data_IF_533031676787
#
_entry.id   IF_533031676787
#
_cell.length_a   1.000
_cell.length_b   1.000
_cell.length_c   1.000
_cell.angle_alpha   90.00
_cell.angle_beta   90.00
_cell.angle_gamma   90.00
#
_symmetry.space_group_name_H-M   'P 1'
#
loop_
_entity.id
_entity.type
_entity.pdbx_description
1 polymer ?
#
# COMPACT_ATOMS: atom_id res chain seq x y z
N UNK A 1 6.68 -22.37 -5.47
CA UNK A 1 6.65 -21.64 -6.74
C UNK A 1 6.06 -20.82 -6.47
N UNK A 2 6.01 -19.55 -6.96
CA UNK A 2 5.08 -18.09 -6.49
C UNK A 2 4.24 -18.39 -7.45
N UNK A 3 3.15 -18.10 -7.18
CA UNK A 3 1.67 -17.60 -8.24
C UNK A 3 1.73 -16.03 -8.49
N UNK A 4 1.93 -15.49 -9.35
CA UNK A 4 1.37 -13.73 -9.61
C UNK A 4 -0.02 -14.12 -9.84
N UNK A 5 -0.63 -13.28 -8.93
CA UNK A 5 -2.34 -12.43 -8.64
C UNK A 5 -2.53 -11.45 -9.49
N UNK A 6 -1.78 -10.39 -9.40
CA UNK A 6 -1.98 -9.35 -9.73
C UNK A 6 -0.45 -8.63 -9.79
N UNK A 7 -0.99 -7.66 -11.28
CA UNK A 7 0.21 -6.76 -11.67
C UNK A 7 -0.30 -5.33 -11.76
N UNK A 8 -0.18 -4.41 -11.48
CA UNK A 8 -0.89 -2.93 -11.49
C UNK A 8 0.79 -2.00 -11.88
N UNK A 9 0.23 -1.14 -12.61
CA UNK A 9 1.52 -0.06 -12.86
C UNK A 9 0.57 1.23 -12.85
N UNK A 10 1.23 2.09 -11.87
CA UNK A 10 0.55 3.69 -12.11
C UNK A 10 1.77 4.85 -11.96
N UNK A 11 1.43 5.54 -12.92
CA UNK A 11 2.20 6.80 -13.50
C UNK A 11 1.74 7.92 -12.31
N UNK A 12 2.60 8.75 -11.89
CA UNK A 12 1.81 9.81 -10.56
C UNK A 12 3.06 11.24 -11.47
N UNK A 13 2.37 12.19 -11.52
CA UNK A 13 3.14 13.35 -11.57
C UNK A 13 3.77 13.95 -10.87
N UNK A 14 4.60 13.51 -9.43
CA UNK A 14 4.91 14.21 -8.55
C UNK A 14 6.76 13.27 -8.19
N UNK A 15 7.47 14.13 -7.73
CA UNK A 15 8.54 13.48 -7.16
C UNK A 15 8.17 12.34 -6.41
N UNK A 16 9.42 11.33 -6.28
CA UNK A 16 9.91 10.02 -5.51
C UNK A 16 9.45 10.64 -4.77
N UNK A 17 10.18 11.35 -4.17
CA UNK A 17 9.67 11.48 -2.05
C UNK A 17 8.15 12.14 -1.70
N UNK A 18 7.78 12.87 -2.61
CA UNK A 18 6.49 13.28 -2.50
C UNK A 18 5.21 11.95 -2.37
N UNK A 19 5.76 11.19 -3.28
CA UNK A 19 4.65 9.85 -3.52
C UNK A 19 5.09 8.92 -2.48
N UNK A 20 6.41 8.40 -2.12
CA UNK A 20 6.67 7.99 -0.86
C UNK A 20 6.29 8.66 0.00
N UNK A 21 6.20 9.39 0.70
CA UNK A 21 5.91 10.75 1.48
C UNK A 21 4.23 10.14 1.85
N UNK A 22 3.57 10.14 0.91
CA UNK A 22 1.91 10.44 0.84
C UNK A 22 1.69 8.94 0.80
N UNK A 23 2.52 7.47 -0.09
CA UNK A 23 1.96 6.61 0.02
C UNK A 23 2.07 6.02 1.82
N UNK A 24 2.54 6.22 2.26
CA UNK A 24 3.02 5.64 3.75
C UNK A 24 2.69 6.49 4.83
N UNK A 25 2.21 7.91 4.72
CA UNK A 25 1.57 8.57 5.81
C UNK A 25 -0.02 8.29 6.22
N UNK A 26 -0.26 7.66 7.60
CA UNK A 26 -1.53 7.33 7.73
C UNK A 26 -2.41 8.41 7.13
N UNK A 27 -2.32 9.75 7.55
CA UNK A 27 -3.26 10.74 7.13
C UNK A 27 -3.32 10.97 5.73
N UNK A 28 -2.27 10.15 4.93
CA UNK A 28 -2.39 10.57 3.12
C UNK A 28 -3.04 9.22 3.13
N UNK A 29 -2.83 8.09 3.92
CA UNK A 29 -3.53 6.82 3.78
C UNK A 29 -4.94 7.01 3.51
N UNK A 30 -5.67 7.40 4.41
CA UNK A 30 -7.15 7.35 4.67
C UNK A 30 -7.63 8.62 3.97
N UNK A 31 -6.88 9.30 2.97
CA UNK A 31 -7.63 10.18 2.09
C UNK A 31 -7.80 9.33 1.03
N UNK A 32 -6.56 8.62 0.80
CA UNK A 32 -6.52 8.25 -0.74
C UNK A 32 -7.27 6.37 -0.88
N UNK A 33 -7.15 6.35 0.51
CA UNK A 33 -8.31 4.85 0.43
C UNK A 33 -9.77 5.17 0.32
N UNK A 34 -10.04 6.40 0.25
CA UNK A 34 -12.05 7.01 -0.04
C UNK A 34 -11.95 6.85 -1.23
N UNK A 35 -11.41 6.65 -2.25
CA UNK A 35 -11.51 6.98 -3.85
C UNK A 35 -12.55 6.30 -4.29
N UNK A 36 -13.30 5.06 -3.78
CA UNK A 36 -14.35 4.13 -4.14
C UNK A 36 -15.59 4.89 -3.10
N UNK A 37 -17.23 5.81 -3.97
CA UNK A 37 -17.60 5.93 -3.15
C UNK A 37 -18.43 4.93 -2.15
N UNK A 38 -18.22 3.96 -2.06
CA UNK A 38 -18.73 2.83 -1.14
C UNK A 38 -18.27 2.52 -0.14
N UNK A 39 -16.71 2.89 -0.04
CA UNK A 39 -16.38 2.70 0.89
C UNK A 39 -14.98 3.84 1.28
N UNK A 40 -14.60 3.45 3.08
CA UNK A 40 -13.49 5.15 3.53
C UNK A 40 -12.66 4.10 4.38
N UNK A 41 -12.19 4.52 4.66
CA UNK A 41 -10.73 4.27 5.89
C UNK A 41 -10.56 5.46 6.82
N UNK A 42 -11.37 5.34 7.86
CA UNK A 42 -11.80 6.16 9.20
C UNK A 42 -10.15 5.51 9.97
N UNK A 43 -9.23 4.84 9.35
CA UNK A 43 -8.22 4.74 10.61
C UNK A 43 -7.09 3.92 9.54
N UNK A 44 -5.99 4.07 10.12
CA UNK A 44 -4.73 4.04 9.63
C UNK A 44 -3.40 4.21 10.89
N UNK A 45 -2.77 2.81 10.75
CA UNK A 45 -1.19 2.97 11.70
C UNK A 45 -0.46 2.36 10.76
N UNK A 46 0.83 2.85 10.63
CA UNK A 46 1.70 2.36 10.02
C UNK A 46 3.25 2.52 10.56
N UNK A 47 3.81 0.87 10.78
CA UNK A 47 4.98 1.12 11.29
C UNK A 47 5.89 0.86 10.34
N UNK A 48 6.21 1.64 9.47
CA UNK A 48 7.71 1.65 8.50
C UNK A 48 8.98 1.30 8.36
N UNK A 49 9.45 -0.38 8.87
CA UNK A 49 10.44 -0.99 8.86
C UNK A 49 9.97 -2.00 9.23
N UNK A 50 11.19 -2.95 8.83
CA UNK A 50 10.96 -4.74 8.79
C UNK A 50 10.79 -4.91 9.88
N UNK A 51 9.63 -6.10 9.70
CA UNK A 51 9.32 -6.62 10.91
C UNK A 51 7.63 -5.51 11.58
N UNK A 52 7.69 -4.33 10.77
CA UNK A 52 7.02 -3.53 11.90
C UNK A 52 5.55 -3.95 10.89
N UNK A 53 4.95 -3.36 11.26
CA UNK A 53 3.45 -3.82 10.70
C UNK A 53 2.06 -2.54 10.39
N UNK A 54 1.23 -2.92 9.31
CA UNK A 54 0.64 -1.94 9.00
C UNK A 54 -0.93 -2.11 9.30
N UNK A 55 -1.93 -1.26 9.49
CA UNK A 55 -3.30 -1.59 9.90
C UNK A 55 -4.26 -0.35 9.40
N UNK A 56 -4.77 -0.83 8.41
CA UNK A 56 -5.99 0.42 7.91
C UNK A 56 -7.15 -0.44 7.65
N UNK A 57 -8.26 0.77 8.76
CA UNK A 57 -9.61 -0.14 8.98
C UNK A 57 -10.51 0.56 7.83
N UNK A 58 -10.90 -0.52 6.84
CA UNK A 58 -11.50 -0.16 5.84
C UNK A 58 -13.07 -0.66 6.42
N UNK A 59 -13.82 0.53 5.59
CA UNK A 59 -15.39 0.36 6.30
C UNK A 59 -16.51 0.68 5.10
N UNK A 60 -17.18 0.21 4.70
CA UNK A 60 -18.41 0.19 4.24
C UNK A 60 -19.19 1.63 4.63
N UNK A 61 -19.48 2.93 3.51
CA UNK A 61 -19.92 4.05 4.12
C UNK A 61 -21.38 4.09 4.78
N UNK A 62 -22.00 2.76 4.19
CA UNK A 62 -23.82 2.32 4.68
C UNK A 62 -23.29 1.92 6.53
N UNK A 63 -22.46 1.16 6.67
CA UNK A 63 -21.96 0.68 8.05
C UNK A 63 -22.31 -0.72 7.87
N UNK A 64 -22.54 -1.41 7.39
CA UNK A 64 -22.83 -2.62 6.51
C UNK A 64 -22.01 -3.49 6.93
N UNK A 65 -20.21 -3.42 6.64
CA UNK A 65 -19.65 -4.34 6.84
C UNK A 65 -18.46 -3.39 6.64
N UNK A 66 -17.13 -4.39 7.38
CA UNK A 66 -16.11 -3.53 7.83
C UNK A 66 -14.59 -4.16 7.88
N UNK A 67 -13.41 -4.38 7.91
CA UNK A 67 -12.41 -5.32 7.85
C UNK A 67 -11.40 -4.16 7.93
N UNK A 68 -9.90 -4.74 8.80
CA UNK A 68 -8.69 -4.35 8.82
C UNK A 68 -8.10 -5.12 8.21
N UNK A 69 -7.39 -4.18 7.02
CA UNK A 69 -6.50 -4.55 5.83
C UNK A 69 -4.82 -4.69 6.72
N UNK A 70 -4.27 -5.35 6.90
CA UNK A 70 -3.14 -5.35 8.04
C UNK A 70 -2.22 -6.77 7.42
N UNK A 71 -0.83 -6.02 7.63
CA UNK A 71 0.29 -6.89 7.26
C UNK A 71 1.55 -6.40 7.79
N UNK A 72 2.46 -7.17 7.93
CA UNK A 72 4.42 -7.32 7.91
C UNK A 72 5.01 -6.99 6.98
N UNK A 73 6.16 -5.69 7.50
CA UNK A 73 6.85 -5.50 6.24
C UNK A 73 8.02 -6.65 6.55
N UNK A 74 8.03 -6.85 4.98
CA UNK A 74 9.70 -7.87 5.06
C UNK A 74 10.81 -7.13 4.60
N UNK A 75 10.33 -6.12 3.92
CA UNK A 75 11.43 -5.16 3.46
C UNK A 75 10.67 -3.88 3.24
N UNK A 76 11.45 -2.92 3.65
CA UNK A 76 11.42 -1.40 3.62
C UNK A 76 12.69 -0.84 2.57
N UNK A 77 12.85 -0.53 1.60
CA UNK A 77 14.25 0.04 1.11
C UNK A 77 13.72 1.81 0.56
N UNK A 78 13.57 2.96 1.33
CA UNK A 78 13.04 4.35 1.37
C UNK A 78 13.05 4.73 -0.05
N UNK A 79 12.32 4.96 -0.81
CA UNK A 79 12.15 5.79 -1.93
C UNK A 79 12.59 4.51 -3.24
N UNK A 80 12.32 3.80 -2.78
CA UNK A 80 12.65 2.35 -3.62
C UNK A 80 11.84 1.16 -3.59
N UNK A 81 11.56 0.63 -2.50
CA UNK A 81 10.89 -1.10 -2.52
C UNK A 81 10.40 -0.81 -1.50
N UNK A 82 9.05 -1.66 -1.00
CA UNK A 82 8.39 -2.23 0.02
C UNK A 82 7.92 -3.37 -0.31
N UNK A 83 8.02 -4.65 0.77
CA UNK A 83 7.76 -5.95 0.55
C UNK A 83 6.78 -6.37 2.07
N UNK A 84 5.57 -6.37 1.74
CA UNK A 84 4.51 -7.11 3.05
C UNK A 84 4.05 -8.52 2.97
N UNK A 85 3.61 -9.04 3.79
CA UNK A 85 3.22 -10.28 3.91
C UNK A 85 2.13 -10.32 4.29
N UNK A 86 0.61 -10.68 3.90
CA UNK A 86 -0.43 -10.74 4.78
C UNK A 86 -1.03 -11.99 5.32
N UNK A 87 -1.73 -12.06 6.13
CA UNK A 87 -2.25 -13.21 6.98
C UNK A 87 -2.12 -14.73 6.59
N UNK A 88 -2.69 -14.56 5.64
CA UNK A 88 -2.91 -15.58 4.24
C UNK A 88 -1.81 -16.13 4.03
N UNK A 89 -0.15 -15.44 3.80
CA UNK A 89 0.75 -15.93 3.34
C UNK A 89 0.75 -14.96 1.87
N UNK A 90 0.19 -14.06 1.02
CA UNK A 90 -0.07 -13.56 0.52
C UNK A 90 1.23 -12.41 0.33
N UNK A 91 2.21 -11.79 -0.68
CA UNK A 91 2.85 -11.29 -0.34
C UNK A 91 2.92 -10.01 -1.65
N UNK A 92 2.92 -9.02 -1.13
CA UNK A 92 2.57 -7.55 -2.01
C UNK A 92 4.15 -7.08 -2.04
N UNK A 93 4.55 -6.63 -3.33
CA UNK A 93 5.96 -5.89 -4.09
C UNK A 93 5.75 -4.76 -4.57
N UNK A 94 5.92 -4.12 -3.86
CA UNK A 94 5.79 -2.29 -4.65
C UNK A 94 7.30 -1.91 -4.69
N UNK A 95 7.05 -1.42 -5.93
CA UNK A 95 8.55 -1.00 -6.91
C UNK A 95 8.17 0.71 -7.24
N UNK A 96 8.83 2.16 -6.34
CA UNK A 96 8.84 3.08 -7.09
C UNK A 96 9.83 3.52 -7.81
N UNK A 97 9.60 3.95 -9.02
CA UNK A 97 10.65 4.34 -9.95
C UNK A 97 10.39 5.50 -10.13
N UNK A 98 11.38 6.32 -10.48
CA UNK A 98 11.15 7.82 -11.20
C UNK A 98 12.26 7.97 -12.27
N UNK A 99 11.21 9.14 -13.09
CA UNK A 99 12.37 9.34 -14.51
C UNK A 99 11.65 11.33 -14.34
N UNK A 100 12.73 11.71 -14.27
CA UNK A 100 12.26 13.32 -13.59
C UNK A 100 11.73 13.88 -12.65
N UNK A 101 10.35 14.42 -13.15
CA UNK A 101 9.25 14.45 -12.03
C UNK A 101 8.23 13.76 -11.91
N UNK A 102 8.26 12.29 -12.84
CA UNK A 102 7.19 11.18 -12.32
C UNK A 102 7.66 10.19 -11.77
N UNK A 103 6.80 9.52 -10.76
CA UNK A 103 7.02 8.57 -10.43
C UNK A 103 5.94 7.31 -10.82
N UNK A 104 6.64 6.18 -11.26
CA UNK A 104 5.93 5.33 -11.30
C UNK A 104 5.26 4.60 -9.89
N UNK A 105 4.49 3.92 -9.62
CA UNK A 105 4.57 2.68 -8.93
C UNK A 105 3.90 1.55 -9.53
N UNK A 106 4.89 0.14 -9.36
CA UNK A 106 4.53 -0.98 -9.41
C UNK A 106 4.33 -1.90 -8.40
N UNK A 107 2.80 -2.37 -8.80
CA UNK A 107 2.61 -3.27 -7.71
C UNK A 107 2.29 -4.86 -7.97
N UNK A 108 2.86 -5.78 -7.29
CA UNK A 108 2.73 -7.10 -7.91
C UNK A 108 1.97 -7.98 -6.36
N UNK A 109 1.33 -9.03 -6.51
CA UNK A 109 0.87 -10.07 -5.58
C UNK A 109 1.35 -11.15 -6.12
N UNK A 110 1.69 -11.29 -5.33
CA UNK A 110 1.99 -13.36 -5.62
C UNK A 110 1.72 -14.01 -4.00
N UNK A 111 1.21 -15.29 -4.35
CA UNK A 111 0.78 -16.03 -3.32
C UNK A 111 1.75 -17.73 -3.32
N UNK A 112 2.90 -17.91 -2.25
CA UNK A 112 3.12 -18.94 -2.44
C UNK A 112 2.16 -20.28 -2.56
#
# INVERSE_FOLDING_TARGET
MEKQLLHIETEINAPLETVWHHYNNPESIKKWNQASPDWHCPSSSNDLRIGGRFKNRMEAKDGSFGFDFEGEYLDVIPNQKIVYKMDDDRRVFINFQHQSNKTTIIIEKKKK
#
